data_IF_018597708192
#
_entry.id   IF_018597708192
#
_cell.length_a   1.000
_cell.length_b   1.000
_cell.length_c   1.000
_cell.angle_alpha   90.00
_cell.angle_beta   90.00
_cell.angle_gamma   90.00
#
_symmetry.space_group_name_H-M   'P 1'
#
loop_
_entity.id
_entity.type
_entity.pdbx_description
1 polymer ?
#
# COMPACT_ATOMS: atom_id res chain seq x y z
N UNK A 1 -32.53 37.57 41.92
CA UNK A 1 -32.37 36.21 41.13
C UNK A 1 -32.91 35.67 40.30
N UNK A 2 -32.38 35.64 38.99
CA UNK A 2 -33.29 35.43 37.54
C UNK A 2 -32.28 33.75 37.24
N UNK A 3 -32.97 32.76 36.81
CA UNK A 3 -31.90 31.72 36.23
C UNK A 3 -31.54 32.00 34.69
N UNK A 4 -29.78 31.52 34.80
CA UNK A 4 -29.49 31.69 33.22
C UNK A 4 -30.13 30.22 32.54
N UNK A 5 -31.50 29.92 32.12
CA UNK A 5 -31.14 28.74 31.05
C UNK A 5 -30.16 28.31 29.82
N UNK A 6 -29.31 27.86 30.10
CA UNK A 6 -28.40 27.54 29.04
C UNK A 6 -28.81 26.85 28.02
N UNK A 7 -29.68 26.56 27.62
CA UNK A 7 -30.14 25.85 26.39
C UNK A 7 -29.02 25.40 25.24
N UNK A 8 -28.66 23.95 25.67
CA UNK A 8 -27.89 23.20 25.10
C UNK A 8 -28.47 22.93 24.11
N UNK A 9 -28.66 23.34 22.83
CA UNK A 9 -28.80 23.18 21.56
C UNK A 9 -28.08 21.95 21.25
N UNK A 10 -28.78 20.66 21.15
CA UNK A 10 -28.55 19.34 20.71
C UNK A 10 -28.13 19.81 19.29
N UNK A 11 -27.13 19.20 18.53
CA UNK A 11 -27.19 19.15 17.42
C UNK A 11 -28.40 18.06 16.80
N UNK A 12 -29.08 18.11 15.58
CA UNK A 12 -29.31 17.05 15.50
C UNK A 12 -28.48 15.64 14.56
N UNK A 13 -28.83 14.90 15.60
CA UNK A 13 -28.04 13.70 14.92
C UNK A 13 -27.72 13.17 13.65
N UNK A 14 -26.84 13.81 12.70
CA UNK A 14 -26.73 13.71 11.18
C UNK A 14 -27.64 12.34 10.77
N UNK A 15 -28.74 12.20 10.09
CA UNK A 15 -29.14 10.52 9.58
C UNK A 15 -27.97 10.51 8.82
N UNK A 16 -27.32 9.25 8.64
CA UNK A 16 -26.27 8.30 8.09
C UNK A 16 -27.30 8.12 7.23
N UNK A 17 -26.89 8.84 5.46
CA UNK A 17 -27.67 8.87 4.29
C UNK A 17 -26.88 8.36 3.15
N UNK A 18 -26.94 7.34 2.68
CA UNK A 18 -25.99 6.89 1.55
C UNK A 18 -25.33 8.34 0.94
N UNK A 19 -25.72 8.99 0.47
CA UNK A 19 -25.17 10.14 -0.26
C UNK A 19 -24.01 10.98 0.95
N UNK A 20 -24.40 10.95 2.14
CA UNK A 20 -23.48 11.83 3.04
C UNK A 20 -22.01 10.74 3.08
N UNK A 21 -22.32 9.08 2.38
CA UNK A 21 -21.20 7.96 2.83
C UNK A 21 -20.66 8.25 1.59
N UNK A 22 -21.21 8.49 0.66
CA UNK A 22 -20.65 8.53 -1.34
C UNK A 22 -20.35 9.66 -1.32
N UNK A 23 -19.99 10.94 -0.56
CA UNK A 23 -19.63 12.31 -0.65
C UNK A 23 -18.34 12.01 0.23
N UNK A 24 -18.17 11.78 1.74
CA UNK A 24 -17.29 11.19 2.37
C UNK A 24 -16.20 10.43 1.29
N UNK A 25 -16.46 9.23 1.20
CA UNK A 25 -15.41 8.65 0.30
C UNK A 25 -15.02 9.22 -1.20
N UNK A 26 -15.62 10.00 -1.61
CA UNK A 26 -15.11 10.79 -2.80
C UNK A 26 -13.90 12.04 -1.90
N UNK A 27 -14.36 12.77 -0.82
CA UNK A 27 -13.72 13.82 0.13
C UNK A 27 -12.20 12.48 0.26
N UNK A 28 -12.35 11.14 0.98
CA UNK A 28 -11.98 10.75 1.19
C UNK A 28 -10.30 9.98 -0.42
N UNK A 29 -11.05 9.42 -1.02
CA UNK A 29 -10.33 9.39 -2.25
C UNK A 29 -9.31 10.58 -3.05
N UNK A 30 -10.42 11.89 -2.94
CA UNK A 30 -9.70 12.95 -3.13
C UNK A 30 -8.44 13.52 -2.29
N UNK A 31 -8.77 13.23 -1.10
CA UNK A 31 -7.42 13.59 0.22
C UNK A 31 -6.47 12.89 -0.21
N UNK A 32 -6.43 11.08 -0.57
CA UNK A 32 -5.80 10.15 -1.00
C UNK A 32 -4.81 10.45 -2.12
N UNK A 33 -5.79 11.05 -3.32
CA UNK A 33 -4.80 11.60 -4.60
C UNK A 33 -3.86 12.60 -4.04
N UNK A 34 -4.47 13.55 -3.16
CA UNK A 34 -3.66 14.98 -2.71
C UNK A 34 -2.19 14.45 -1.97
N UNK A 35 -2.51 13.42 -1.22
CA UNK A 35 -1.23 13.03 -0.59
C UNK A 35 -0.37 12.50 -1.20
N UNK A 36 -0.49 11.15 -2.21
CA UNK A 36 0.02 10.62 -3.55
C UNK A 36 0.74 12.21 -4.49
N UNK A 37 0.28 12.52 -4.80
CA UNK A 37 0.49 13.91 -5.38
C UNK A 37 1.66 14.81 -4.48
N UNK A 38 1.58 14.87 -3.14
CA UNK A 38 2.83 15.26 -2.32
C UNK A 38 3.96 13.97 -2.61
N UNK A 39 3.31 12.87 -2.27
CA UNK A 39 4.26 12.11 -1.99
C UNK A 39 4.22 10.77 -2.91
N UNK A 40 4.63 11.02 -4.76
CA UNK A 40 5.21 9.90 -5.09
C UNK A 40 5.39 8.20 -4.80
N UNK A 41 6.28 8.70 -3.51
CA UNK A 41 6.95 7.67 -3.16
C UNK A 41 6.12 6.27 -2.51
N UNK A 42 4.95 6.72 -2.04
CA UNK A 42 3.96 6.20 -1.19
C UNK A 42 3.62 4.90 -1.84
N UNK A 43 3.01 4.85 -3.46
CA UNK A 43 2.91 3.95 -4.16
C UNK A 43 3.80 3.11 -4.34
N UNK A 44 4.62 2.98 -4.51
CA UNK A 44 5.69 1.88 -4.84
C UNK A 44 5.61 1.46 -3.18
N UNK A 45 5.85 1.95 -2.08
CA UNK A 45 5.43 1.48 -1.16
C UNK A 45 4.41 0.34 -0.24
N UNK A 46 3.37 0.90 -0.67
CA UNK A 46 1.97 -0.03 -1.03
C UNK A 46 1.97 -1.22 -1.38
N UNK A 47 2.61 -1.19 -2.86
CA UNK A 47 3.06 -2.52 -3.49
C UNK A 47 3.93 -3.46 -2.68
N UNK A 48 4.79 -2.91 -2.26
CA UNK A 48 5.79 -3.63 -1.52
C UNK A 48 5.26 -4.00 -0.14
N UNK A 49 4.33 -3.20 0.68
CA UNK A 49 3.84 -3.56 1.58
C UNK A 49 2.84 -5.31 0.90
N UNK A 50 2.03 -5.11 -0.26
CA UNK A 50 1.36 -5.89 -0.81
C UNK A 50 1.94 -7.57 -0.77
N UNK A 51 3.10 -7.01 -1.38
CA UNK A 51 3.97 -7.96 -2.03
C UNK A 51 4.33 -8.69 -0.70
N UNK A 52 4.75 -7.86 0.30
CA UNK A 52 5.20 -8.93 1.79
C UNK A 52 4.22 -9.46 2.46
N UNK A 53 3.03 -8.97 2.65
CA UNK A 53 2.02 -9.25 2.81
C UNK A 53 1.42 -10.76 2.09
N UNK A 54 1.06 -10.82 1.10
CA UNK A 54 1.23 -11.99 0.01
C UNK A 54 1.56 -13.36 0.82
N UNK A 55 3.39 -12.63 0.45
CA UNK A 55 4.31 -14.01 0.80
C UNK A 55 4.01 -14.25 2.27
N UNK A 56 3.90 -13.49 3.27
CA UNK A 56 3.52 -13.53 4.70
C UNK A 56 2.80 -14.61 4.73
N UNK A 57 1.50 -14.08 4.06
CA UNK A 57 0.02 -15.17 4.27
C UNK A 57 0.15 -16.20 3.97
N UNK A 58 0.81 -16.54 2.83
CA UNK A 58 1.39 -17.73 1.94
C UNK A 58 2.40 -18.93 2.83
N UNK A 59 2.90 -18.19 3.75
CA UNK A 59 4.11 -19.12 4.33
C UNK A 59 3.47 -20.48 5.03
N UNK A 60 2.14 -20.58 5.26
CA UNK A 60 1.93 -21.83 5.38
C UNK A 60 2.04 -22.95 4.15
N UNK A 61 2.16 -22.14 3.06
CA UNK A 61 1.52 -23.30 2.12
C UNK A 61 3.58 -23.35 1.41
N UNK A 62 4.27 -22.52 1.40
CA UNK A 62 5.44 -22.41 1.24
C UNK A 62 5.90 -23.80 2.51
N UNK A 63 5.96 -23.48 3.29
CA UNK A 63 6.64 -24.08 4.39
C UNK A 63 6.21 -25.87 4.22
N UNK A 64 4.80 -26.18 3.86
CA UNK A 64 4.73 -27.36 3.86
C UNK A 64 5.12 -27.96 2.03
N UNK A 65 4.82 -26.95 1.16
CA UNK A 65 5.55 -27.38 0.14
C UNK A 65 7.38 -27.98 0.32
N UNK A 66 7.97 -27.11 1.01
CA UNK A 66 9.70 -27.36 1.72
C UNK A 66 9.58 -28.64 2.91
N UNK A 67 8.28 -28.93 3.56
CA UNK A 67 8.55 -30.23 4.34
C UNK A 67 8.18 -31.47 3.59
N UNK A 68 7.04 -31.57 2.69
CA UNK A 68 7.31 -32.77 1.47
C UNK A 68 8.09 -33.14 0.72
N UNK A 69 9.23 -32.02 0.32
CA UNK A 69 9.85 -32.17 -0.29
C UNK A 69 11.25 -31.56 0.05
N UNK A 70 11.37 -32.59 0.81
CA UNK A 70 12.74 -32.01 2.01
C UNK A 70 13.92 -32.51 1.00
N UNK A 71 14.33 -32.84 -0.34
CA UNK A 71 15.24 -33.01 -0.79
C UNK A 71 15.42 -31.91 -1.88
N UNK A 72 15.23 -30.76 -1.86
CA UNK A 72 15.22 -29.19 -1.96
C UNK A 72 16.34 -28.72 -0.95
N UNK A 73 17.72 -28.60 -1.50
CA UNK A 73 19.22 -27.86 -1.03
C UNK A 73 18.73 -26.79 -0.71
N UNK A 74 18.30 -25.76 -1.39
CA UNK A 74 18.06 -24.33 -1.40
C UNK A 74 16.56 -24.12 -0.70
N UNK A 75 15.57 -24.54 -1.10
CA UNK A 75 13.93 -24.47 -0.72
C UNK A 75 14.02 -23.90 0.19
N UNK A 76 14.92 -23.96 1.90
CA UNK A 76 14.72 -23.75 3.48
C UNK A 76 14.89 -22.49 3.50
N UNK A 77 16.26 -22.45 2.72
CA UNK A 77 17.04 -21.32 2.95
C UNK A 77 16.00 -20.42 2.17
N UNK A 78 15.87 -20.59 0.66
CA UNK A 78 15.57 -19.15 0.07
C UNK A 78 13.96 -18.61 0.86
N UNK A 79 13.33 -19.77 1.48
CA UNK A 79 11.90 -19.24 2.15
C UNK A 79 12.58 -18.06 3.54
N UNK A 80 13.65 -18.41 4.39
CA UNK A 80 13.75 -17.64 5.74
C UNK A 80 14.50 -16.30 4.39
N UNK A 81 15.00 -16.31 3.57
CA UNK A 81 15.91 -15.17 3.30
C UNK A 81 14.77 -14.51 2.77
N UNK A 82 13.84 -14.78 1.66
CA UNK A 82 12.51 -14.30 1.30
C UNK A 82 12.03 -13.61 2.37
N UNK A 83 11.39 -14.02 3.58
CA UNK A 83 10.78 -13.80 4.13
C UNK A 83 11.33 -12.53 5.33
N UNK A 84 12.37 -12.72 5.59
CA UNK A 84 13.87 -11.63 6.25
C UNK A 84 13.72 -10.58 5.92
N UNK A 85 13.74 -10.82 4.56
CA UNK A 85 14.30 -9.50 3.41
C UNK A 85 12.83 -8.95 2.64
N UNK A 86 11.36 -9.81 3.23
CA UNK A 86 10.17 -9.22 3.22
C UNK A 86 10.26 -8.33 3.93
N UNK A 87 10.49 -8.25 5.78
CA UNK A 87 9.88 -7.32 6.48
C UNK A 87 11.29 -6.33 6.50
N UNK A 88 12.51 -6.76 6.48
CA UNK A 88 13.81 -5.82 6.13
C UNK A 88 13.55 -4.40 5.23
N UNK A 89 13.09 -4.91 4.22
CA UNK A 89 12.76 -4.41 2.73
C UNK A 89 11.63 -2.91 3.17
N UNK A 90 11.11 -3.39 3.65
CA UNK A 90 9.64 -2.11 4.52
C UNK A 90 10.44 -1.11 4.85
N UNK A 91 11.47 -1.83 6.03
CA UNK A 91 12.29 -1.01 6.84
C UNK A 91 13.02 0.09 6.45
N UNK A 92 13.63 -0.77 5.44
CA UNK A 92 15.19 -0.21 4.57
C UNK A 92 13.91 0.89 3.45
N UNK A 93 12.80 0.98 3.44
CA UNK A 93 12.19 1.77 2.39
C UNK A 93 11.69 3.18 2.93
N UNK A 94 10.98 2.61 4.34
CA UNK A 94 10.39 3.81 4.92
C UNK A 94 11.51 4.83 5.65
N UNK A 95 13.01 3.95 5.33
CA UNK A 95 14.21 4.65 6.13
C UNK A 95 14.75 5.46 4.86
N UNK A 96 14.34 5.31 3.56
CA UNK A 96 14.66 6.20 2.45
C UNK A 96 14.40 7.17 2.08
N UNK A 97 12.89 7.37 2.67
CA UNK A 97 11.92 8.36 2.30
C UNK A 97 11.38 9.05 4.00
N UNK A 98 12.44 9.54 4.40
CA UNK A 98 12.35 10.00 5.50
C UNK A 98 11.29 11.44 5.34
N UNK A 99 10.00 12.16 6.47
CA UNK A 99 9.47 12.88 7.01
C UNK A 99 9.93 14.37 6.57
N UNK A 100 10.52 15.28 5.75
CA UNK A 100 10.85 16.31 5.68
C UNK A 100 12.18 16.67 5.16
N UNK A 101 12.64 15.40 4.83
CA UNK A 101 14.67 15.07 4.65
C UNK A 101 14.72 14.75 2.94
N UNK A 102 15.79 15.16 2.59
CA UNK A 102 16.68 14.45 1.39
C UNK A 102 16.14 12.86 1.47
N UNK A 103 16.02 12.51 0.68
CA UNK A 103 16.14 10.90 0.12
C UNK A 103 17.22 10.37 0.41
N UNK A 104 17.72 9.19 1.47
CA UNK A 104 18.81 8.57 1.91
C UNK A 104 19.45 7.15 0.65
N UNK A 105 19.81 8.16 0.02
CA UNK A 105 20.60 6.83 -1.45
C UNK A 105 20.84 5.82 -0.48
N UNK A 106 21.51 5.52 0.56
CA UNK A 106 22.16 4.08 1.12
C UNK A 106 21.39 3.67 1.42
N UNK A 107 19.87 3.79 1.76
CA UNK A 107 18.88 3.00 2.22
C UNK A 107 18.33 2.50 1.52
N UNK A 108 17.77 3.41 -0.16
CA UNK A 108 17.50 2.99 -1.37
C UNK A 108 18.25 1.98 -1.93
N UNK A 109 19.78 1.83 -1.49
CA UNK A 109 20.16 1.24 -2.76
C UNK A 109 20.28 -0.18 -1.64
N UNK A 110 19.93 -0.01 -0.61
CA UNK A 110 19.80 -1.51 0.09
C UNK A 110 18.65 -2.02 0.11
N UNK A 111 17.49 -1.23 -0.41
CA UNK A 111 16.64 -1.90 -0.10
C UNK A 111 16.33 -2.26 -1.76
N UNK A 112 16.56 -1.64 -2.87
CA UNK A 112 16.45 -2.40 -4.26
C UNK A 112 17.19 -3.57 -4.12
N UNK A 113 18.97 -3.48 -3.25
CA UNK A 113 19.31 -5.26 -3.27
C UNK A 113 18.40 -6.13 -2.47
N UNK A 114 17.76 -5.83 -1.31
CA UNK A 114 16.98 -6.79 -0.59
C UNK A 114 15.77 -7.11 -1.44
N UNK A 115 15.38 -6.59 -2.48
CA UNK A 115 14.23 -6.81 -3.33
C UNK A 115 14.93 -7.85 -4.50
N UNK A 116 16.05 -7.34 -5.07
CA UNK A 116 16.62 -8.12 -5.84
C UNK A 116 17.22 -9.59 -5.64
N UNK A 117 17.90 -9.94 -4.27
CA UNK A 117 18.19 -10.83 -3.62
C UNK A 117 16.89 -12.17 -2.97
N UNK A 118 15.80 -11.18 -2.70
CA UNK A 118 14.37 -11.81 -2.60
C UNK A 118 13.60 -12.56 -4.28
N UNK A 119 14.10 -11.71 -4.87
CA UNK A 119 13.96 -11.91 -6.71
C UNK A 119 14.92 -13.48 -6.81
N UNK A 120 15.64 -13.32 -6.43
CA UNK A 120 16.43 -14.56 -6.82
C UNK A 120 16.32 -15.74 -6.33
N UNK A 121 16.31 -15.39 -4.87
CA UNK A 121 15.84 -16.76 -3.92
C UNK A 121 14.23 -17.32 -4.61
N UNK A 122 13.36 -16.44 -4.92
CA UNK A 122 12.09 -16.64 -5.52
C UNK A 122 11.83 -18.09 -6.92
N UNK A 123 13.33 -17.16 -7.86
CA UNK A 123 13.50 -17.77 -8.62
C UNK A 123 14.29 -19.16 -8.79
N UNK A 124 15.27 -19.22 -7.60
CA UNK A 124 15.97 -20.21 -7.31
C UNK A 124 14.76 -21.42 -6.48
N UNK A 125 14.16 -20.43 -5.72
CA UNK A 125 12.90 -21.68 -5.05
C UNK A 125 11.99 -22.24 -6.04
N UNK A 126 11.19 -21.43 -7.16
CA UNK A 126 10.41 -21.93 -8.08
C UNK A 126 11.28 -22.95 -9.18
N UNK A 127 12.49 -23.04 -9.37
CA UNK A 127 13.22 -24.21 -10.22
C UNK A 127 13.44 -25.18 -9.46
N UNK A 128 13.52 -25.23 -8.69
CA UNK A 128 14.03 -26.36 -7.36
C UNK A 128 12.81 -26.95 -7.40
N UNK A 129 11.73 -26.34 -7.03
CA UNK A 129 10.50 -27.28 -6.29
C UNK A 129 9.80 -27.82 -7.79
N UNK A 130 9.66 -27.02 -9.03
CA UNK A 130 9.27 -27.24 -9.85
C UNK A 130 9.73 -29.03 -11.05
N UNK A 131 11.70 -28.80 -10.56
CA UNK A 131 11.90 -30.23 -10.96
C UNK A 131 11.84 -31.03 -9.93
N UNK A 132 11.30 -31.25 -8.52
CA UNK A 132 11.37 -32.10 -7.73
C UNK A 132 9.73 -32.59 -7.52
N UNK A 133 8.87 -31.98 -8.25
CA UNK A 133 7.02 -32.13 -8.46
C UNK A 133 6.99 -32.63 -9.76
N UNK A 134 8.19 -32.50 -11.07
CA UNK A 134 7.95 -33.23 -12.93
C UNK A 134 8.16 -34.48 -12.41
N UNK A 135 7.35 -35.17 -12.02
CA UNK A 135 7.37 -36.79 -12.13
C UNK A 135 6.66 -37.65 -10.94
N UNK A 136 5.93 -36.20 -10.04
CA UNK A 136 5.02 -36.53 -8.53
C UNK A 136 4.16 -37.55 -8.85
N UNK A 137 4.13 -38.46 -8.56
CA UNK A 137 2.68 -39.33 -8.60
C UNK A 137 1.49 -39.02 -7.74
N UNK A 138 1.58 -38.21 -7.12
CA UNK A 138 0.78 -37.70 -5.42
C UNK A 138 0.71 -35.99 -5.99
N UNK A 139 -0.14 -35.52 -6.26
CA UNK A 139 -0.65 -34.06 -6.46
C UNK A 139 -1.26 -33.52 -4.43
N UNK A 140 -0.42 -32.44 -4.58
CA UNK A 140 -0.82 -31.89 -3.64
C UNK A 140 -1.57 -30.14 -3.77
N UNK A 141 -2.69 -29.85 -3.33
CA UNK A 141 -3.18 -28.83 -3.16
C UNK A 141 -2.28 -27.31 -3.09
N UNK A 142 -1.82 -27.42 -2.09
CA UNK A 142 -0.64 -26.47 -1.50
C UNK A 142 0.95 -26.31 -2.74
N UNK A 143 1.31 -27.52 -3.31
CA UNK A 143 2.41 -26.97 -4.55
C UNK A 143 1.47 -26.12 -5.53
N UNK A 144 0.61 -25.98 -6.00
CA UNK A 144 -0.20 -25.52 -7.23
C UNK A 144 -0.26 -23.74 -6.23
N UNK A 145 -0.99 -23.97 -5.05
CA UNK A 145 -0.93 -22.65 -4.31
C UNK A 145 0.85 -21.83 -4.09
N UNK A 146 1.63 -22.77 -3.92
CA UNK A 146 3.29 -22.06 -3.60
C UNK A 146 3.49 -21.46 -4.77
N UNK A 147 3.56 -22.28 -5.86
CA UNK A 147 4.05 -22.18 -7.14
C UNK A 147 3.12 -20.48 -7.30
N UNK A 148 2.26 -20.32 -7.60
CA UNK A 148 1.36 -19.17 -8.22
C UNK A 148 1.64 -18.29 -6.92
N UNK A 149 1.99 -17.92 -5.63
CA UNK A 149 2.57 -16.96 -4.72
C UNK A 149 3.79 -16.96 -5.04
N UNK A 150 4.69 -17.67 -5.44
CA UNK A 150 6.17 -17.41 -5.89
C UNK A 150 5.79 -16.33 -6.99
N UNK A 151 5.33 -16.86 -7.90
CA UNK A 151 5.39 -16.32 -9.60
C UNK A 151 4.68 -14.71 -9.33
N UNK A 152 3.71 -14.81 -8.65
CA UNK A 152 2.55 -13.41 -8.08
C UNK A 152 3.72 -12.39 -7.00
N UNK A 153 4.49 -13.39 -6.12
CA UNK A 153 5.43 -12.46 -5.18
C UNK A 153 6.60 -11.67 -6.06
N UNK A 154 7.45 -12.38 -7.30
CA UNK A 154 8.01 -12.13 -8.16
C UNK A 154 7.56 -11.03 -9.31
N UNK A 155 6.20 -10.71 -9.75
CA UNK A 155 5.88 -9.83 -10.14
C UNK A 155 5.43 -8.71 -9.53
N UNK A 156 4.85 -8.77 -8.40
CA UNK A 156 4.81 -7.67 -7.66
C UNK A 156 6.03 -6.76 -6.86
N UNK A 157 7.04 -7.95 -6.72
CA UNK A 157 8.44 -7.28 -7.20
C UNK A 157 8.81 -6.49 -7.98
N UNK A 158 8.74 -6.72 -9.04
CA UNK A 158 8.59 -6.23 -10.30
C UNK A 158 8.21 -4.80 -10.70
N UNK A 159 6.82 -5.03 -10.32
CA UNK A 159 6.16 -3.98 -10.87
C UNK A 159 6.38 -3.28 -9.43
N UNK A 160 7.17 -3.16 -8.41
CA UNK A 160 7.76 -2.28 -7.22
C UNK A 160 8.82 -1.72 -7.77
N UNK A 161 9.67 -2.66 -8.61
CA UNK A 161 10.54 -1.95 -8.88
C UNK A 161 10.87 -1.25 -9.70
N UNK A 162 9.59 -1.47 -11.06
CA UNK A 162 9.44 -0.25 -11.67
C UNK A 162 8.82 1.18 -11.49
N UNK A 163 7.61 0.64 -10.38
CA UNK A 163 7.45 2.02 -9.60
C UNK A 163 8.45 2.45 -9.23
N UNK A 164 9.80 2.25 -8.28
CA UNK A 164 10.86 2.91 -7.96
C UNK A 164 11.58 3.61 -8.72
N UNK A 165 11.92 2.85 -9.95
CA UNK A 165 12.86 3.23 -11.34
C UNK A 165 11.78 4.41 -11.96
N UNK A 166 10.38 4.49 -12.21
CA UNK A 166 9.72 5.23 -13.19
C UNK A 166 8.97 6.60 -12.19
N UNK A 167 9.90 6.63 -10.72
CA UNK A 167 9.19 7.53 -10.01
C UNK A 167 9.40 9.09 -10.05
N UNK A 168 10.74 8.86 -10.77
CA UNK A 168 11.21 10.98 -11.59
C UNK A 168 9.47 11.04 -12.25
N UNK A 169 9.46 9.94 -13.37
CA UNK A 169 8.33 10.34 -14.51
C UNK A 169 6.82 10.35 -14.07
N UNK A 170 6.26 9.66 -13.56
CA UNK A 170 5.39 9.58 -12.86
C UNK A 170 4.89 10.61 -12.01
N UNK A 171 5.60 11.07 -11.22
CA UNK A 171 5.77 12.55 -10.46
C UNK A 171 5.55 13.64 -10.98
N UNK A 172 5.91 13.88 -12.61
CA UNK A 172 5.90 14.84 -13.64
C UNK A 172 4.10 14.75 -13.61
N UNK A 173 4.11 13.58 -14.06
CA UNK A 173 2.61 13.24 -14.61
C UNK A 173 1.32 13.53 -13.54
N UNK A 174 1.75 13.36 -12.66
CA UNK A 174 0.62 13.58 -10.83
C UNK A 174 0.78 15.05 -11.01
N UNK A 175 1.66 15.98 -10.64
CA UNK A 175 1.96 17.46 -10.69
C UNK A 175 0.91 17.85 -11.78
N UNK A 176 0.35 17.74 -13.01
CA UNK A 176 -0.66 17.70 -14.07
C UNK A 176 -1.88 17.70 -13.81
N UNK A 177 -2.55 16.84 -12.74
CA UNK A 177 -3.89 16.53 -12.26
C UNK A 177 -4.18 17.73 -11.45
N UNK A 178 -5.33 18.81 -11.65
CA UNK A 178 -5.87 19.36 -11.44
C UNK A 178 -7.08 19.11 -10.13
N UNK A 179 -6.47 18.98 -8.97
CA UNK A 179 -7.15 18.58 -7.54
C UNK A 179 -7.56 19.52 -6.73
N UNK A 180 -8.04 20.58 -7.31
CA UNK A 180 -8.56 21.95 -6.46
C UNK A 180 -9.75 21.77 -6.67
N UNK A 181 -10.29 21.94 -5.31
CA UNK A 181 -11.71 21.86 -5.04
C UNK A 181 -12.58 23.11 -6.02
N UNK A 182 -13.06 22.71 -6.15
CA UNK A 182 -14.09 23.41 -7.00
C UNK A 182 -15.28 23.86 -5.67
N UNK A 183 -14.87 25.06 -5.26
CA UNK A 183 -15.49 25.55 -4.02
C UNK A 183 -16.61 26.03 -5.08
N UNK A 184 -17.84 25.53 -5.11
CA UNK A 184 -19.06 25.99 -4.98
C UNK A 184 -18.71 27.74 -3.81
N UNK A 185 -18.69 28.58 -4.89
CA UNK A 185 -19.06 30.05 -3.75
C UNK A 185 -19.76 30.09 -3.42
N UNK A 186 -20.03 30.39 -1.75
CA UNK A 186 -21.08 30.80 -1.15
C UNK A 186 -21.35 32.04 -1.15
N UNK A 187 -21.89 32.27 -2.39
CA UNK A 187 -22.71 33.81 -2.53
C UNK A 187 -23.35 33.59 -0.92
N UNK A 188 -23.32 33.98 -0.08
CA UNK A 188 -24.41 34.26 0.81
C UNK A 188 -25.01 35.62 0.02
N UNK A 189 -26.14 34.65 -0.37
CA UNK A 189 -27.80 35.27 -0.90
C UNK A 189 -28.71 35.31 0.84
N UNK A 190 -27.77 36.00 1.47
CA UNK A 190 -28.86 36.88 2.45
C UNK A 190 -28.59 38.03 2.53
N UNK A 191 -29.66 39.11 2.01
CA UNK A 191 -30.51 40.42 2.01
C UNK A 191 -29.99 40.73 4.00
N UNK A 192 -28.54 41.76 4.52
CA UNK A 192 -28.91 41.84 5.06
C UNK A 192 -29.81 43.09 5.75
N UNK A 193 -31.25 42.78 6.04
CA UNK A 193 -32.25 43.39 6.60
C UNK A 193 -31.54 44.17 7.64
N UNK A 194 -31.27 45.32 7.35
CA UNK A 194 -30.96 46.17 8.30
C UNK A 194 -32.66 46.87 9.15
N UNK A 195 -33.13 46.50 9.67
CA UNK A 195 -34.68 47.09 10.30
C UNK A 195 -34.02 47.77 11.12
N UNK A 196 -34.23 48.84 11.14
CA UNK A 196 -34.41 50.12 11.84
C UNK A 196 -33.95 50.28 13.21
N UNK A 197 -33.16 50.99 13.72
CA UNK A 197 -33.27 51.93 14.85
C UNK A 197 -33.18 53.34 14.57
N UNK A 198 -34.66 53.72 14.19
CA UNK A 198 -34.75 55.06 14.44
C UNK A 198 -35.50 55.71 16.08
N UNK A 199 -35.42 56.67 16.22
CA UNK A 199 -34.50 57.12 17.45
C UNK A 199 -35.66 57.09 18.71
#
# INVERSE_FOLDING_TARGET
MSENENIVIDEPKKKFTWSNFKAGLKEWFRKQIVNLKRRPSNIAFLFLIVSSLIYILSLGSISQSVYSRLGGDWMGISTFVCTLFSVLSLVLYMNSFPKRKKVKVVSLVLCVLSMALMAFMDIMFYIEFTGLIEGATEVHAYWDTTINVLIVHLIFLGITALLMATMPLYKMGLMKINTRKVVESTEIKGGIDLENVEE
#
